data_IF_639927180956
#
_entry.id   IF_639927180956
#
_cell.length_a   1.000
_cell.length_b   1.000
_cell.length_c   1.000
_cell.angle_alpha   90.00
_cell.angle_beta   90.00
_cell.angle_gamma   90.00
#
_symmetry.space_group_name_H-M   'P 1'
#
loop_
_entity.id
_entity.type
_entity.pdbx_description
1 polymer ?
#
# COMPACT_ATOMS: atom_id res chain seq x y z
N UNK A 1 9.75 -9.20 -6.51
CA UNK A 1 8.00 -8.71 -7.05
C UNK A 1 8.21 -7.56 -6.87
N UNK A 2 7.06 -7.14 -7.85
CA UNK A 2 6.93 -5.33 -8.23
C UNK A 2 7.22 -4.90 -7.01
N UNK A 3 6.60 -4.69 -5.80
CA UNK A 3 6.80 -3.65 -5.05
C UNK A 3 8.47 -4.03 -4.52
N UNK A 4 9.23 -4.85 -4.41
CA UNK A 4 10.43 -4.80 -4.12
C UNK A 4 11.42 -3.82 -5.10
N UNK A 5 10.95 -3.97 -6.61
CA UNK A 5 11.48 -3.71 -7.93
C UNK A 5 11.39 -2.28 -7.28
N UNK A 6 10.06 -1.59 -7.17
CA UNK A 6 10.05 -0.08 -6.94
C UNK A 6 10.69 0.51 -5.62
N UNK A 7 11.11 -0.32 -4.86
CA UNK A 7 12.57 -0.35 -3.43
C UNK A 7 11.56 -0.54 -2.63
N UNK A 8 10.20 -1.33 -2.00
CA UNK A 8 9.57 -1.24 -1.33
C UNK A 8 10.69 -2.33 -0.58
N UNK A 9 9.73 -2.81 0.29
CA UNK A 9 10.38 -4.02 1.43
C UNK A 9 8.70 -4.85 2.02
N UNK A 10 9.04 -5.92 1.71
CA UNK A 10 7.88 -7.04 2.33
C UNK A 10 7.35 -6.75 3.67
N UNK A 11 6.52 -7.15 3.92
CA UNK A 11 5.87 -7.02 5.37
C UNK A 11 5.31 -8.50 5.47
N UNK A 12 4.90 -8.51 7.06
CA UNK A 12 4.67 -10.46 7.14
C UNK A 12 2.90 -10.06 7.69
N UNK A 13 2.12 -9.68 6.81
CA UNK A 13 1.11 -9.53 6.86
C UNK A 13 -0.04 -10.05 5.72
N UNK A 14 -1.20 -10.65 5.74
CA UNK A 14 -1.82 -11.29 5.18
C UNK A 14 -1.30 -12.03 4.05
N UNK A 15 -1.68 -12.82 2.69
CA UNK A 15 -0.74 -13.63 1.82
C UNK A 15 0.37 -13.58 1.49
N UNK A 16 0.48 -11.58 1.48
CA UNK A 16 1.65 -11.23 1.04
C UNK A 16 1.30 -9.34 1.14
N UNK A 17 2.39 -8.92 1.88
CA UNK A 17 2.37 -7.62 1.97
C UNK A 17 3.30 -6.57 1.67
N UNK A 18 3.85 -5.63 1.33
CA UNK A 18 4.54 -4.85 0.97
C UNK A 18 4.05 -3.34 1.26
N UNK A 19 5.44 -2.75 2.05
CA UNK A 19 5.36 -1.30 1.96
C UNK A 19 6.32 0.11 1.59
N UNK A 20 5.83 0.41 0.70
CA UNK A 20 6.18 1.38 -0.14
C UNK A 20 6.54 2.89 -0.17
N UNK A 21 7.38 3.78 0.16
CA UNK A 21 7.27 5.10 0.19
C UNK A 21 7.03 5.89 -1.20
N UNK A 22 6.19 6.31 -1.46
CA UNK A 22 5.79 6.95 -2.83
C UNK A 22 6.09 8.27 -2.42
N UNK A 23 6.19 8.67 -1.13
CA UNK A 23 7.01 10.12 -0.48
C UNK A 23 7.20 10.00 0.23
N UNK A 24 8.79 10.85 0.43
CA UNK A 24 9.83 10.88 1.56
C UNK A 24 8.82 11.22 2.91
N UNK A 25 8.83 9.74 3.96
CA UNK A 25 8.18 9.72 5.31
C UNK A 25 7.25 9.44 5.26
N UNK A 26 6.24 8.56 4.16
CA UNK A 26 4.88 8.75 4.40
C UNK A 26 4.63 7.00 3.91
N UNK A 27 5.09 6.35 4.55
CA UNK A 27 4.84 4.50 4.12
C UNK A 27 3.70 4.42 3.86
N UNK A 28 3.19 3.31 2.73
CA UNK A 28 2.17 2.68 2.02
C UNK A 28 2.54 1.47 2.49
N UNK A 29 1.47 0.45 3.11
CA UNK A 29 1.43 -0.35 3.50
C UNK A 29 0.44 -1.15 2.72
N UNK A 30 0.86 -1.92 1.53
CA UNK A 30 -0.11 -2.77 0.84
C UNK A 30 -0.49 -4.07 1.55
N UNK A 31 -1.48 -4.52 1.37
CA UNK A 31 -1.77 -6.03 1.96
C UNK A 31 -2.79 -6.56 0.70
N UNK A 32 -2.01 -8.32 0.57
CA UNK A 32 -2.96 -8.65 -0.41
C UNK A 32 -3.81 -9.69 0.55
N UNK A 33 -5.15 -10.18 0.77
CA UNK A 33 -5.37 -11.06 0.97
C UNK A 33 -6.65 -11.92 -0.21
N UNK A 34 -5.71 -12.89 -0.56
CA UNK A 34 -6.40 -14.05 -1.36
C UNK A 34 -7.62 -14.40 -1.40
N UNK A 35 -8.58 -14.56 -2.06
CA UNK A 35 -9.79 -15.19 -2.23
C UNK A 35 -9.76 -16.68 -1.93
N UNK A 36 -10.67 -16.97 -0.67
CA UNK A 36 -10.81 -18.69 -0.88
C UNK A 36 -12.41 -18.55 -1.02
N UNK A 37 -12.95 -20.30 -0.72
CA UNK A 37 -13.98 -20.48 -1.19
C UNK A 37 -15.43 -19.60 -0.47
N UNK A 38 -15.32 -18.73 0.91
CA UNK A 38 -16.10 -17.89 1.56
C UNK A 38 -15.57 -16.59 1.33
N UNK A 39 -14.71 -16.24 1.21
CA UNK A 39 -14.20 -14.64 0.81
C UNK A 39 -13.97 -14.23 -0.08
N UNK A 40 -13.95 -13.37 -1.26
CA UNK A 40 -13.26 -12.77 -2.49
C UNK A 40 -11.96 -12.18 -2.10
N UNK A 41 -11.15 -12.31 -3.18
CA UNK A 41 -9.59 -11.73 -2.91
C UNK A 41 -9.67 -10.19 -2.59
N UNK A 42 -9.25 -9.26 -1.65
CA UNK A 42 -9.21 -7.63 -1.20
C UNK A 42 -7.46 -7.36 -1.71
N UNK A 43 -7.42 -6.28 -1.65
CA UNK A 43 -6.54 -5.51 -0.96
C UNK A 43 -6.56 -4.30 -0.15
N UNK A 44 -5.81 -4.16 1.15
CA UNK A 44 -6.16 -3.23 2.18
C UNK A 44 -4.53 -2.07 1.67
N UNK A 45 -4.91 -0.68 1.52
CA UNK A 45 -3.96 -0.03 1.82
C UNK A 45 -4.13 0.81 2.85
N UNK A 46 -2.96 0.61 3.69
CA UNK A 46 -2.98 1.47 4.81
C UNK A 46 -1.95 2.66 4.91
N UNK A 47 -2.23 4.17 5.82
CA UNK A 47 -1.71 4.35 5.71
C UNK A 47 -1.58 4.84 7.09
N UNK A 48 -0.07 5.20 8.13
CA UNK A 48 -0.09 5.89 9.46
C UNK A 48 -1.15 6.99 9.81
N UNK A 49 -1.48 6.86 11.07
CA UNK A 49 -2.73 7.51 12.04
C UNK A 49 -2.36 9.56 11.87
N UNK A 50 -0.87 9.15 11.57
CA UNK A 50 -0.32 10.88 11.50
C UNK A 50 -0.28 11.38 9.98
N UNK A 51 -0.53 10.77 9.19
CA UNK A 51 -0.34 11.26 8.04
C UNK A 51 -1.75 12.47 7.62
N UNK A 52 -2.83 12.16 8.30
CA UNK A 52 -3.61 13.50 8.39
C UNK A 52 -3.23 14.81 8.98
N UNK A 53 -2.62 14.88 9.88
CA UNK A 53 -1.87 16.23 10.40
C UNK A 53 -0.95 16.46 9.90
N UNK A 54 -0.39 16.01 8.44
CA UNK A 54 0.93 16.25 7.72
C UNK A 54 0.79 16.83 6.29
N UNK A 55 -0.12 16.04 5.89
CA UNK A 55 -0.84 16.30 4.49
C UNK A 55 -1.99 16.46 4.09
N UNK A 56 -2.45 17.46 3.28
CA UNK A 56 -3.69 17.05 2.79
C UNK A 56 -4.38 16.14 2.22
N UNK A 57 -5.63 15.99 2.18
CA UNK A 57 -6.63 14.58 1.66
C UNK A 57 -6.14 14.67 -0.14
N UNK A 58 -6.05 15.64 -0.67
CA UNK A 58 -6.18 14.93 -1.95
C UNK A 58 -4.25 14.54 -2.57
N UNK A 59 -3.43 14.91 -1.50
CA UNK A 59 -2.09 14.49 -1.74
C UNK A 59 -2.34 13.18 -0.41
N UNK A 60 -2.87 12.80 0.38
CA UNK A 60 -3.47 11.12 1.09
C UNK A 60 -3.47 10.05 -0.47
N UNK A 61 -4.56 11.13 -1.10
CA UNK A 61 -5.17 10.04 -2.54
C UNK A 61 -4.65 9.87 -3.25
N UNK A 62 -3.30 10.90 -3.61
CA UNK A 62 -2.55 10.76 -4.83
C UNK A 62 -1.53 10.13 -4.70
N UNK A 63 -0.96 10.14 -3.63
CA UNK A 63 -0.09 8.79 -2.93
C UNK A 63 -0.77 7.31 -2.89
N UNK A 64 -1.75 7.39 -2.21
CA UNK A 64 -2.51 6.06 -2.39
C UNK A 64 -2.35 5.31 -3.68
N UNK A 65 -3.10 5.84 -4.76
CA UNK A 65 -3.48 5.80 -6.09
C UNK A 65 -1.77 5.79 -7.02
N UNK A 66 -1.26 6.56 -6.33
CA UNK A 66 0.86 5.87 -7.22
C UNK A 66 1.07 4.81 -6.65
N UNK A 67 1.13 4.75 -5.78
CA UNK A 67 1.30 2.91 -5.29
C UNK A 67 0.41 2.14 -5.76
N UNK A 68 -0.99 2.56 -5.72
CA UNK A 68 -1.57 1.33 -6.55
C UNK A 68 -1.23 1.03 -8.29
N UNK A 69 -1.00 2.55 -8.96
CA UNK A 69 -0.62 1.98 -10.14
C UNK A 69 0.76 1.71 -10.45
N UNK A 70 1.64 1.82 -9.59
CA UNK A 70 2.97 1.41 -9.52
C UNK A 70 3.26 -0.52 -9.56
N UNK A 71 2.23 -0.86 -8.63
CA UNK A 71 2.20 -2.22 -8.33
C UNK A 71 1.29 -2.99 -9.74
N UNK A 72 0.45 -2.15 -10.62
CA UNK A 72 -0.21 -2.52 -11.54
C UNK A 72 0.17 -2.91 -13.07
N UNK A 73 1.25 -1.63 -13.24
CA UNK A 73 2.28 -1.04 -14.02
C UNK A 73 3.30 -1.64 -14.02
#
# INVERSE_FOLDING_TARGET
GRGLDLGGWALSFGDASVELLPLPRIPVSLILWKGDDEFPSRADLLFDSSCEMHLPLDIIWSAAMLSVKGMLA
#
